data_IF_115015877817
#
_entry.id   IF_115015877817
#
_cell.length_a   1.000
_cell.length_b   1.000
_cell.length_c   1.000
_cell.angle_alpha   90.00
_cell.angle_beta   90.00
_cell.angle_gamma   90.00
#
_symmetry.space_group_name_H-M   'P 1'
#
loop_
_entity.id
_entity.type
_entity.pdbx_description
1 polymer ?
#
# COMPACT_ATOMS: atom_id res chain seq x y z
N UNK A 1 -1.04 17.70 27.04
CA UNK A 1 -1.26 16.93 25.41
C UNK A 1 -0.82 15.83 25.15
N UNK A 2 -1.97 14.58 25.16
CA UNK A 2 -1.50 13.34 25.34
C UNK A 2 -1.41 12.84 23.38
N UNK A 3 0.04 12.43 23.66
CA UNK A 3 0.55 11.53 22.52
C UNK A 3 0.64 10.29 22.62
N UNK A 4 -0.69 9.94 21.57
CA UNK A 4 -0.89 8.73 20.79
C UNK A 4 0.67 8.10 20.65
N UNK A 5 0.73 6.95 21.05
CA UNK A 5 1.97 5.86 20.56
C UNK A 5 1.10 5.15 19.97
N UNK A 6 1.29 5.23 18.21
CA UNK A 6 1.03 4.62 17.09
C UNK A 6 2.24 3.00 17.06
N UNK A 7 1.93 2.45 16.45
CA UNK A 7 2.71 1.04 16.06
C UNK A 7 3.54 1.35 15.00
N UNK A 8 3.57 2.80 14.28
CA UNK A 8 4.48 3.58 13.56
C UNK A 8 5.21 4.20 13.99
N UNK A 9 6.16 4.85 13.35
CA UNK A 9 7.21 5.53 14.10
C UNK A 9 6.52 7.16 13.79
N UNK A 10 5.41 7.24 13.59
CA UNK A 10 4.93 8.70 13.38
C UNK A 10 4.79 9.33 14.61
N UNK A 11 4.97 10.49 14.94
CA UNK A 11 4.47 11.16 15.41
C UNK A 11 3.33 12.39 14.74
N UNK A 12 1.93 12.55 15.37
CA UNK A 12 0.84 13.46 15.06
C UNK A 12 1.37 15.04 15.65
N UNK A 13 1.55 15.76 15.37
CA UNK A 13 2.08 17.12 15.18
C UNK A 13 1.39 18.22 14.17
N UNK A 14 0.86 19.33 15.08
CA UNK A 14 0.21 20.58 14.10
C UNK A 14 1.24 21.06 13.09
N UNK A 15 0.96 21.14 12.66
CA UNK A 15 2.26 21.74 11.07
C UNK A 15 2.20 23.23 11.04
N UNK A 16 2.98 23.74 10.88
CA UNK A 16 3.08 25.50 10.78
C UNK A 16 2.87 25.65 9.00
N UNK A 17 3.69 24.61 8.30
CA UNK A 17 3.97 25.40 6.73
C UNK A 17 3.44 24.04 5.77
N UNK A 18 3.29 24.59 5.06
CA UNK A 18 2.34 23.81 3.76
C UNK A 18 3.00 22.90 2.87
N UNK A 19 4.37 22.45 3.53
CA UNK A 19 5.36 21.41 3.28
C UNK A 19 4.94 20.30 3.33
N UNK A 20 5.17 19.05 2.36
CA UNK A 20 4.42 17.97 3.17
C UNK A 20 3.10 17.65 3.37
N UNK A 21 2.23 18.10 2.79
CA UNK A 21 0.69 17.71 3.65
C UNK A 21 -0.06 16.92 2.42
N UNK A 22 -0.41 16.38 2.85
CA UNK A 22 -1.39 15.18 2.06
C UNK A 22 -2.71 15.33 2.52
N UNK A 23 -3.53 15.09 1.02
CA UNK A 23 -4.89 15.53 0.86
C UNK A 23 -5.64 13.77 2.14
N UNK A 24 -4.68 13.11 2.15
CA UNK A 24 -5.05 11.42 2.53
C UNK A 24 -4.55 11.10 3.95
N UNK A 25 -4.82 12.24 4.78
CA UNK A 25 -3.67 12.31 6.07
C UNK A 25 -4.81 11.18 6.97
N UNK A 26 -5.77 10.25 6.76
CA UNK A 26 -6.52 9.29 7.49
C UNK A 26 -5.94 8.41 7.10
N UNK A 27 -5.37 7.92 5.78
CA UNK A 27 -4.96 6.47 5.24
C UNK A 27 -3.67 5.84 6.12
N UNK A 28 -3.04 6.68 6.45
CA UNK A 28 -1.64 6.21 7.79
C UNK A 28 -2.59 5.40 9.22
N UNK A 29 -3.79 5.68 9.28
CA UNK A 29 -4.56 4.90 10.16
C UNK A 29 -4.98 3.87 9.63
N UNK A 30 -5.15 3.47 8.93
CA UNK A 30 -5.34 1.97 8.03
C UNK A 30 -4.30 0.93 7.92
N UNK A 31 -3.19 1.56 7.56
CA UNK A 31 -1.75 1.14 7.27
C UNK A 31 -1.76 0.68 9.17
N UNK A 32 -1.30 1.29 9.69
CA UNK A 32 -1.42 1.25 11.35
C UNK A 32 -2.11 -0.12 11.96
N UNK A 33 -3.63 0.07 11.65
CA UNK A 33 -4.84 -0.89 11.66
C UNK A 33 -4.16 -2.30 10.71
N UNK A 34 -4.09 -2.38 9.99
CA UNK A 34 -3.42 -3.50 9.38
C UNK A 34 -2.00 -4.12 9.76
N UNK A 35 -1.24 -3.25 9.95
CA UNK A 35 -0.01 -3.79 10.74
C UNK A 35 -0.27 -4.69 11.99
N UNK A 36 -1.09 -3.78 13.18
CA UNK A 36 -1.72 -3.71 14.48
C UNK A 36 -2.63 -5.49 14.24
N UNK A 37 -3.45 -5.27 13.62
CA UNK A 37 -4.15 -6.33 13.09
C UNK A 37 -3.40 -7.72 12.43
N UNK A 38 -2.17 -7.86 11.98
CA UNK A 38 -1.62 -8.72 11.77
C UNK A 38 -1.81 -8.97 10.33
N UNK A 39 -2.45 -8.52 9.73
CA UNK A 39 -3.03 -8.26 7.72
C UNK A 39 -1.86 -8.35 7.45
N UNK A 40 -0.77 -7.64 6.85
CA UNK A 40 0.43 -7.81 6.46
C UNK A 40 1.09 -8.75 6.44
N UNK A 41 1.16 -9.12 7.92
CA UNK A 41 1.82 -10.98 7.81
C UNK A 41 0.85 -11.84 7.72
N UNK A 42 -0.34 -12.02 7.62
CA UNK A 42 -0.79 -12.85 7.35
C UNK A 42 -1.40 -13.10 5.46
N UNK A 43 -1.24 -12.03 5.00
CA UNK A 43 -0.90 -11.85 3.31
C UNK A 43 -0.02 -12.54 3.33
N UNK A 44 1.28 -12.01 3.45
CA UNK A 44 2.43 -12.25 3.35
C UNK A 44 2.97 -14.09 3.29
N UNK A 45 2.66 -14.34 4.18
CA UNK A 45 2.12 -15.56 4.51
C UNK A 45 1.39 -16.54 3.63
N UNK A 46 0.21 -16.53 3.25
CA UNK A 46 -0.78 -17.07 2.87
C UNK A 46 -0.58 -17.07 1.12
N UNK A 47 -0.24 -15.28 0.54
CA UNK A 47 0.09 -15.40 -0.68
C UNK A 47 1.66 -15.73 -1.12
N UNK A 48 1.54 -16.08 -2.29
CA UNK A 48 2.95 -16.09 -2.62
C UNK A 48 3.09 -15.84 -4.46
N UNK A 49 2.12 -15.36 -4.89
CA UNK A 49 1.96 -15.04 -6.20
C UNK A 49 2.98 -13.91 -6.97
N UNK A 50 3.64 -13.47 -6.23
CA UNK A 50 4.77 -12.58 -6.53
C UNK A 50 6.10 -12.53 -6.40
N UNK A 51 6.94 -13.14 -6.82
CA UNK A 51 8.59 -13.44 -6.97
C UNK A 51 9.50 -12.20 -7.20
N UNK A 52 8.64 -11.72 -7.74
CA UNK A 52 9.95 -10.37 -7.48
C UNK A 52 8.89 -8.96 -7.63
N UNK A 53 9.50 -7.77 -7.92
CA UNK A 53 9.39 -6.26 -7.51
C UNK A 53 8.27 -6.45 -6.26
N UNK A 54 7.42 -5.68 -6.32
CA UNK A 54 6.03 -5.55 -5.48
C UNK A 54 5.61 -6.86 -4.69
N UNK A 55 5.44 -6.71 -3.75
CA UNK A 55 4.77 -7.93 -2.79
C UNK A 55 3.55 -7.95 -2.98
N UNK A 56 2.89 -9.12 -2.66
CA UNK A 56 1.47 -9.30 -2.78
C UNK A 56 0.81 -8.69 -1.40
N UNK A 57 1.69 -8.37 -0.59
CA UNK A 57 1.36 -7.08 0.55
C UNK A 57 1.19 -6.01 0.34
N UNK A 58 2.17 -5.37 -0.66
CA UNK A 58 1.86 -3.92 -1.40
C UNK A 58 0.97 -3.70 -1.92
N UNK A 59 1.06 -4.86 -3.03
CA UNK A 59 -0.39 -4.89 -3.55
C UNK A 59 -1.39 -4.74 -3.41
N UNK A 60 -1.75 -5.49 -2.42
CA UNK A 60 -3.18 -5.83 -2.04
C UNK A 60 -3.55 -4.33 -0.92
N UNK A 61 -2.72 -4.04 0.07
CA UNK A 61 -2.42 -3.01 0.74
C UNK A 61 -2.86 -1.58 -0.70
N UNK A 62 -2.23 -1.43 -1.03
CA UNK A 62 -2.49 -0.54 -2.07
C UNK A 62 -3.54 -0.31 -3.12
N UNK A 63 -4.58 -1.43 -3.30
CA UNK A 63 -5.63 -1.90 -3.77
C UNK A 63 -6.71 -1.34 -2.32
N UNK A 64 -6.59 -1.56 -1.23
CA UNK A 64 -7.18 -1.44 0.16
C UNK A 64 -6.77 0.24 0.69
N UNK A 65 -5.81 0.62 -0.23
CA UNK A 65 -5.83 2.49 -0.17
C UNK A 65 -6.44 2.91 -0.96
N UNK A 66 -6.89 2.55 -2.12
CA UNK A 66 -7.29 3.00 -3.35
C UNK A 66 -8.73 3.34 -2.68
N UNK A 67 -9.46 1.74 -2.45
CA UNK A 67 -10.87 1.88 -1.66
C UNK A 67 -10.99 3.19 -1.20
N UNK A 68 -10.44 2.87 -0.29
CA UNK A 68 -10.29 3.87 0.77
C UNK A 68 -10.07 5.79 0.79
N UNK A 69 -9.53 5.71 0.05
CA UNK A 69 -9.37 6.94 -0.85
C UNK A 69 -11.02 7.41 -1.60
N UNK A 70 -11.56 6.59 -1.39
CA UNK A 70 -12.45 6.61 -2.91
C UNK A 70 -12.17 6.74 -4.41
N UNK A 71 -11.36 5.64 -4.86
CA UNK A 71 -10.92 5.43 -6.10
C UNK A 71 -12.15 4.59 -7.01
N UNK A 72 -12.43 5.13 -7.69
CA UNK A 72 -13.72 4.02 -8.66
C UNK A 72 -12.71 3.64 -9.38
N UNK A 73 -11.99 3.48 -10.13
CA UNK A 73 -10.66 2.68 -11.11
C UNK A 73 -9.49 2.55 -10.45
N UNK A 74 -9.35 1.19 -11.12
CA UNK A 74 -7.62 1.06 -10.75
C UNK A 74 -6.64 2.37 -11.39
N UNK A 75 -6.71 3.04 -12.27
CA UNK A 75 -6.12 4.43 -12.67
C UNK A 75 -6.11 5.38 -11.53
N UNK A 76 -7.04 5.25 -10.55
CA UNK A 76 -7.07 6.41 -9.25
C UNK A 76 -5.63 6.32 -8.49
N UNK A 77 -5.17 5.14 -8.73
CA UNK A 77 -4.13 4.84 -7.37
C UNK A 77 -3.01 5.93 -8.30
N UNK A 78 -2.64 6.64 -9.24
CA UNK A 78 -1.91 7.44 -9.48
C UNK A 78 -2.10 8.82 -9.10
N UNK A 79 -3.11 9.09 -9.11
CA UNK A 79 -3.53 10.47 -7.76
C UNK A 79 -3.52 10.12 -6.39
N UNK A 80 -3.53 8.81 -5.62
CA UNK A 80 -2.39 8.63 -4.50
C UNK A 80 -1.17 8.50 -4.82
N UNK A 81 -0.86 8.25 -5.77
CA UNK A 81 1.15 8.19 -6.16
C UNK A 81 1.81 9.98 -6.24
N UNK A 82 1.16 10.74 -6.85
CA UNK A 82 0.88 11.94 -7.06
C UNK A 82 0.91 13.09 -5.73
N UNK A 83 0.54 12.29 -4.73
CA UNK A 83 0.56 13.09 -3.58
C UNK A 83 1.77 12.69 -2.51
N UNK A 84 2.79 13.62 -2.60
CA UNK A 84 4.34 13.85 -2.17
C UNK A 84 4.24 13.24 -0.76
N UNK A 85 3.57 13.52 0.08
CA UNK A 85 2.94 13.43 1.89
C UNK A 85 2.95 12.11 2.27
N UNK A 86 2.03 11.55 1.48
CA UNK A 86 1.37 10.33 1.36
C UNK A 86 2.45 9.10 0.54
N UNK A 87 3.09 9.76 -0.32
CA UNK A 87 4.59 8.29 -0.70
C UNK A 87 5.28 8.82 0.38
N UNK A 88 5.50 10.06 0.56
CA UNK A 88 7.11 9.75 1.82
C UNK A 88 6.15 9.11 3.48
N UNK A 89 4.76 9.18 4.11
CA UNK A 89 4.28 8.06 4.73
C UNK A 89 4.50 6.59 4.50
N UNK A 90 4.13 6.23 3.50
CA UNK A 90 4.36 5.21 2.40
C UNK A 90 5.55 4.36 2.35
N UNK A 91 6.55 5.32 2.44
CA UNK A 91 8.00 5.00 2.47
C UNK A 91 8.32 4.41 3.71
N UNK A 92 7.97 5.32 4.48
CA UNK A 92 8.47 5.39 6.04
C UNK A 92 7.60 3.82 6.66
N UNK A 93 6.17 3.72 6.00
CA UNK A 93 5.92 2.41 6.78
C UNK A 93 6.62 1.12 6.09
N UNK A 94 6.72 1.16 4.98
CA UNK A 94 7.52 -0.07 4.17
C UNK A 94 9.05 0.27 4.80
N UNK A 95 9.52 0.41 5.56
CA UNK A 95 10.78 0.80 6.09
C UNK A 95 10.84 0.39 7.37
N UNK A 96 9.68 0.28 7.92
CA UNK A 96 9.47 0.02 9.41
C UNK A 96 9.87 -1.58 9.80
N UNK A 97 10.43 -1.28 10.55
CA UNK A 97 11.23 -2.60 11.24
C UNK A 97 12.59 -3.45 10.57
N UNK A 98 12.32 -3.08 9.10
CA UNK A 98 14.10 -3.37 8.46
C UNK A 98 15.37 -3.12 9.07
N UNK A 99 15.94 -4.33 9.56
CA UNK A 99 17.13 -3.91 9.64
C UNK A 99 17.90 -2.76 8.99
N UNK A 100 19.40 -2.63 9.11
CA UNK A 100 20.14 -1.40 8.70
C UNK A 100 20.43 -2.25 7.16
N UNK A 101 20.36 -3.52 6.98
CA UNK A 101 20.84 -4.40 5.45
C UNK A 101 19.76 -4.15 4.77
N UNK A 102 19.01 -4.53 5.43
CA UNK A 102 17.26 -4.76 4.63
C UNK A 102 16.78 -3.01 3.62
N UNK A 103 16.95 -2.73 4.75
CA UNK A 103 16.47 -1.01 4.39
C UNK A 103 18.06 -0.35 3.53
N UNK A 104 18.81 -0.52 3.29
CA UNK A 104 20.09 -0.35 2.32
C UNK A 104 19.55 -0.98 1.06
N UNK A 105 19.23 -2.08 1.24
CA UNK A 105 19.26 -3.13 -0.06
C UNK A 105 17.38 -2.42 -0.89
N UNK A 106 16.70 -1.84 -0.34
CA UNK A 106 15.09 -1.58 0.25
C UNK A 106 15.61 -0.70 -0.63
N UNK A 107 16.64 0.38 -0.08
CA UNK A 107 16.83 1.84 -0.86
C UNK A 107 17.37 1.96 -2.20
N UNK A 108 18.48 0.89 -2.26
CA UNK A 108 18.83 0.67 -3.33
C UNK A 108 17.83 0.09 -4.55
N UNK A 109 17.09 -0.98 -4.57
CA UNK A 109 15.91 -1.02 -5.23
C UNK A 109 15.18 0.04 -5.95
N UNK A 110 14.67 0.82 -4.80
CA UNK A 110 13.93 2.07 -4.64
C UNK A 110 14.82 3.21 -5.65
N UNK A 111 15.27 3.23 -6.14
CA UNK A 111 16.71 4.17 -6.55
C UNK A 111 16.45 3.94 -7.83
N UNK A 112 16.87 2.51 -8.29
CA UNK A 112 16.90 1.90 -9.67
C UNK A 112 14.94 2.15 -10.43
N UNK A 113 14.48 2.17 -9.55
CA UNK A 113 12.65 1.70 -10.19
C UNK A 113 12.26 2.83 -10.14
N UNK A 114 12.51 4.33 -9.94
CA UNK A 114 12.04 5.42 -10.38
C UNK A 114 10.94 5.49 -9.14
N UNK A 115 11.54 5.53 -7.34
CA UNK A 115 10.55 5.89 -6.45
C UNK A 115 9.51 6.01 -6.12
N UNK A 116 8.70 4.85 -6.74
CA UNK A 116 7.14 4.72 -6.41
C UNK A 116 6.66 4.52 -5.36
N UNK A 117 5.68 5.42 -4.61
CA UNK A 117 5.03 4.65 -3.24
C UNK A 117 3.94 3.60 -3.28
N UNK A 118 3.64 3.43 -4.53
CA UNK A 118 2.65 2.13 -4.90
C UNK A 118 3.27 1.87 -6.29
N UNK A 119 2.07 0.28 -6.36
CA UNK A 119 2.43 0.10 -7.94
C UNK A 119 2.00 0.93 -8.86
N UNK A 120 2.28 1.18 -9.89
CA UNK A 120 1.43 0.97 -11.03
C UNK A 120 0.15 0.68 -11.38
N UNK A 121 -0.48 1.67 -12.34
CA UNK A 121 -1.63 0.70 -12.68
C UNK A 121 -1.59 -0.11 -13.70
N UNK A 122 -0.35 -0.93 -14.45
CA UNK A 122 -0.18 -1.70 -15.19
C UNK A 122 0.08 -3.00 -14.48
N UNK A 123 0.99 -2.63 -13.56
CA UNK A 123 1.22 -3.62 -12.24
C UNK A 123 -0.01 -3.94 -11.89
N UNK A 124 -0.68 -3.58 -11.49
CA UNK A 124 -2.12 -4.17 -10.39
C UNK A 124 -2.80 -4.65 -11.78
N UNK A 125 -2.92 -4.26 -13.03
CA UNK A 125 -3.55 -5.17 -14.19
C UNK A 125 -3.20 -6.35 -14.53
N UNK A 126 -1.37 -6.14 -14.26
CA UNK A 126 -1.07 -7.97 -14.71
C UNK A 126 -1.60 -8.60 -12.46
N UNK A 127 -1.48 -8.59 -12.16
CA UNK A 127 -1.71 -8.80 -10.63
C UNK A 127 -3.06 -9.56 -10.61
N UNK A 128 -3.93 -8.59 -11.16
CA UNK A 128 -5.62 -8.85 -10.79
C UNK A 128 -5.87 -10.61 -11.37
N UNK A 129 -5.00 -10.66 -13.08
CA UNK A 129 -5.73 -12.02 -13.00
C UNK A 129 -5.40 -13.54 -12.90
N UNK A 130 -4.08 -13.36 -12.33
CA UNK A 130 -3.37 -14.30 -11.58
C UNK A 130 -4.60 -15.04 -10.09
N UNK A 131 -5.66 -13.97 -9.98
CA UNK A 131 -6.92 -14.94 -8.64
C UNK A 131 -7.81 -15.50 -9.63
N UNK A 132 -7.87 -15.14 -11.04
CA UNK A 132 -8.95 -15.26 -11.96
C UNK A 132 -8.64 -16.90 -12.08
N UNK A 133 -10.18 -17.52 -11.99
CA UNK A 133 -10.76 -19.40 -12.26
C UNK A 133 -11.41 -18.86 -13.13
N UNK A 134 -11.50 -19.72 -14.55
CA UNK A 134 -12.74 -19.96 -15.30
C UNK A 134 -13.48 -20.54 -14.55
N UNK A 135 -12.74 -22.00 -14.06
CA UNK A 135 -13.43 -22.89 -13.59
C UNK A 135 -14.85 -22.06 -12.14
N UNK A 136 -14.44 -21.29 -11.78
CA UNK A 136 -15.57 -20.52 -10.49
C UNK A 136 -15.94 -19.75 -11.55
N UNK A 137 -15.67 -18.78 -12.43
CA UNK A 137 -16.10 -17.82 -13.28
C UNK A 137 -17.60 -18.43 -14.01
N UNK A 138 -17.37 -19.78 -14.46
CA UNK A 138 -18.46 -20.96 -14.71
C UNK A 138 -19.40 -21.45 -14.12
N UNK A 139 -19.16 -21.31 -12.85
CA UNK A 139 -20.05 -21.42 -11.76
C UNK A 139 -20.99 -20.27 -10.89
N UNK A 140 -20.48 -19.52 -11.36
CA UNK A 140 -21.20 -17.59 -11.51
C UNK A 140 -22.56 -17.99 -12.18
N UNK A 141 -23.98 -18.34 -11.63
CA UNK A 141 -25.24 -18.16 -12.19
C UNK A 141 -24.70 -16.75 -12.50
N UNK A 142 -25.41 -16.44 -14.13
CA UNK A 142 -25.57 -15.24 -14.47
C UNK A 142 -27.34 -14.38 -14.11
N UNK A 143 -27.05 -13.34 -13.00
CA UNK A 143 -27.74 -12.35 -12.97
C UNK A 143 -29.02 -12.59 -12.26
N UNK A 144 -28.44 -12.19 -11.06
CA UNK A 144 -29.30 -11.38 -10.16
C UNK A 144 -28.77 -10.13 -10.32
N UNK A 145 -29.22 -9.37 -11.31
CA UNK A 145 -29.07 -7.96 -11.71
C UNK A 145 -30.28 -7.23 -10.26
#
# INVERSE_FOLDING_TARGET
MIMTQSALPFQYQAEKTDSGLTGFAGLPLYLDLAKQSGLVQYISQTLKTKMRGWTDAEMILSLILLNLAGGDCISDIDRLEKDAGLRTLLMQFAKHGMKRKERRAFEKRWRKEKSRGLPSNAAIHRYLPQFHSVEEEAKRVEGTA
#
